data_IF_579403472353
#
_entry.id   IF_579403472353
#
_cell.length_a   1.000
_cell.length_b   1.000
_cell.length_c   1.000
_cell.angle_alpha   90.00
_cell.angle_beta   90.00
_cell.angle_gamma   90.00
#
_symmetry.space_group_name_H-M   'P 1'
#
loop_
_entity.id
_entity.type
_entity.pdbx_description
1 polymer ?
#
# COMPACT_ATOMS: atom_id res chain seq x y z
N UNK A 1 10.82 1.24 -20.17
CA UNK A 1 11.32 2.71 -20.76
C UNK A 1 11.05 3.44 -19.13
N UNK A 2 11.82 4.00 -18.70
CA UNK A 2 11.80 4.98 -17.77
C UNK A 2 10.78 6.36 -18.08
N UNK A 3 9.89 6.80 -17.23
CA UNK A 3 8.73 7.81 -17.44
C UNK A 3 9.60 8.54 -16.31
N UNK A 4 9.38 10.05 -17.25
CA UNK A 4 10.24 11.53 -16.72
C UNK A 4 8.79 12.65 -15.99
N UNK A 5 9.31 13.90 -15.70
CA UNK A 5 8.44 14.58 -15.91
C UNK A 5 7.63 15.19 -16.46
N UNK A 6 8.26 15.13 -18.33
CA UNK A 6 7.75 15.45 -19.13
C UNK A 6 6.52 14.22 -19.61
N UNK A 7 6.65 13.13 -19.22
CA UNK A 7 5.37 12.47 -19.92
C UNK A 7 3.76 13.00 -19.63
N UNK A 8 2.56 12.43 -19.94
CA UNK A 8 1.60 12.58 -19.67
C UNK A 8 0.74 11.55 -18.80
N UNK A 9 0.40 11.58 -17.24
CA UNK A 9 0.11 10.81 -16.37
C UNK A 9 -0.62 9.77 -17.23
N UNK A 10 -1.66 10.32 -17.51
CA UNK A 10 -2.98 9.65 -18.48
C UNK A 10 -2.40 8.18 -19.40
N UNK A 11 -1.29 8.56 -20.37
CA UNK A 11 -0.73 7.51 -21.01
C UNK A 11 0.01 6.13 -20.30
N UNK A 12 0.65 7.48 -19.15
CA UNK A 12 1.91 6.28 -17.73
C UNK A 12 0.41 5.14 -17.30
N UNK A 13 -0.73 5.62 -16.93
CA UNK A 13 -2.05 4.97 -16.43
C UNK A 13 -2.38 3.75 -17.61
N UNK A 14 -2.29 4.16 -19.00
CA UNK A 14 -2.78 3.01 -19.34
C UNK A 14 -1.83 2.39 -20.00
N UNK A 15 -0.95 2.09 -19.42
CA UNK A 15 0.12 1.39 -19.72
C UNK A 15 0.37 0.51 -18.12
N UNK A 16 0.53 1.15 -17.32
CA UNK A 16 0.64 0.54 -15.81
C UNK A 16 -0.55 1.34 -15.00
N UNK A 17 -1.72 0.15 -15.48
CA UNK A 17 -3.40 0.09 -14.38
C UNK A 17 -3.08 0.02 -12.75
N UNK A 18 -2.15 -0.61 -12.20
CA UNK A 18 -1.85 -0.62 -10.76
C UNK A 18 -1.42 1.44 -10.85
N UNK A 19 -0.79 1.54 -11.70
CA UNK A 19 -0.61 3.06 -10.69
C UNK A 19 -2.19 3.86 -10.07
N UNK A 20 -3.15 3.10 -10.60
CA UNK A 20 -4.02 3.96 -10.17
C UNK A 20 -4.29 4.24 -8.40
N UNK A 21 -4.05 3.40 -7.90
CA UNK A 21 -3.98 3.34 -6.52
C UNK A 21 -2.82 4.09 -5.78
N UNK A 22 -1.94 4.51 -6.42
CA UNK A 22 -0.75 4.87 -5.84
C UNK A 22 -0.82 6.01 -6.68
N UNK A 23 -1.11 6.71 -7.49
CA UNK A 23 -1.34 8.23 -7.70
C UNK A 23 -2.90 9.08 -6.54
N UNK A 24 -3.54 8.12 -6.00
CA UNK A 24 -4.49 8.61 -5.26
C UNK A 24 -3.93 8.61 -3.81
N UNK A 25 -2.99 7.51 -3.93
CA UNK A 25 -1.84 7.44 -2.28
C UNK A 25 -1.22 8.83 -2.47
N UNK A 26 -1.16 9.62 -3.34
CA UNK A 26 -0.15 10.83 -3.73
C UNK A 26 -0.97 12.36 -3.50
N UNK A 27 -2.48 11.85 -3.13
CA UNK A 27 -3.40 12.87 -3.42
C UNK A 27 -3.78 13.46 -4.58
N UNK A 28 -4.06 12.70 -5.92
CA UNK A 28 -3.94 12.88 -6.99
C UNK A 28 -5.00 12.44 -7.24
N UNK A 29 -6.24 13.29 -7.86
CA UNK A 29 -7.57 13.28 -8.17
C UNK A 29 -7.62 12.62 -9.53
N UNK A 30 -8.38 11.53 -9.98
CA UNK A 30 -8.38 11.57 -11.61
C UNK A 30 -8.96 12.77 -11.97
N UNK A 31 -8.88 12.73 -13.40
CA UNK A 31 -9.68 14.17 -14.53
C UNK A 31 -8.70 14.85 -14.92
N UNK A 32 -7.63 14.39 -14.54
CA UNK A 32 -5.81 15.93 -14.98
C UNK A 32 -5.95 15.91 -16.30
N UNK A 33 -6.91 15.05 -17.37
CA UNK A 33 -6.79 15.45 -18.35
C UNK A 33 -5.07 15.14 -19.37
N UNK A 34 -4.71 15.60 -20.72
CA UNK A 34 -3.73 15.29 -20.69
C UNK A 34 -2.35 16.19 -20.28
N UNK A 35 -2.54 16.74 -18.67
CA UNK A 35 -1.04 17.01 -18.24
C UNK A 35 -0.20 16.30 -17.97
N UNK A 36 1.19 17.25 -17.86
CA UNK A 36 2.10 16.04 -17.62
C UNK A 36 2.49 15.84 -15.94
N UNK A 37 3.07 14.81 -15.60
CA UNK A 37 3.63 14.51 -14.55
C UNK A 37 4.15 15.96 -13.78
N UNK A 38 4.76 15.97 -14.71
CA UNK A 38 5.54 17.79 -13.70
C UNK A 38 4.19 19.02 -13.19
N UNK A 39 3.84 19.10 -14.42
CA UNK A 39 2.41 19.86 -13.92
C UNK A 39 1.13 19.73 -13.14
N UNK A 40 0.73 18.27 -12.57
CA UNK A 40 0.37 17.52 -11.98
C UNK A 40 0.62 17.74 -10.77
N UNK A 41 2.15 17.25 -10.45
CA UNK A 41 3.01 17.90 -8.95
C UNK A 41 3.34 18.81 -8.33
N UNK A 42 2.74 19.90 -9.41
CA UNK A 42 2.78 21.15 -9.39
C UNK A 42 1.58 21.65 -8.44
N UNK A 43 0.36 21.31 -9.31
CA UNK A 43 -1.18 21.85 -9.09
C UNK A 43 -1.54 20.92 -7.86
N UNK A 44 -0.87 19.89 -7.30
CA UNK A 44 -1.34 18.93 -6.52
C UNK A 44 -0.31 19.10 -5.20
N UNK A 45 0.63 19.86 -5.27
CA UNK A 45 1.63 19.90 -4.23
C UNK A 45 2.23 18.55 -3.83
N UNK A 46 2.81 17.51 -4.94
CA UNK A 46 3.54 16.34 -4.66
C UNK A 46 4.90 16.74 -5.19
N UNK A 47 5.62 16.08 -4.29
CA UNK A 47 7.13 15.94 -4.75
C UNK A 47 7.58 15.14 -5.79
N UNK A 48 7.49 15.84 -6.56
CA UNK A 48 8.24 15.23 -8.18
C UNK A 48 9.19 14.09 -8.28
N UNK A 49 9.78 13.98 -7.61
CA UNK A 49 11.26 13.29 -7.29
C UNK A 49 10.54 12.10 -6.67
N UNK A 50 10.39 12.04 -5.82
CA UNK A 50 10.02 11.12 -4.91
C UNK A 50 8.52 9.82 -5.91
N UNK A 51 7.32 10.91 -6.51
CA UNK A 51 6.28 10.42 -7.35
C UNK A 51 7.40 9.89 -8.44
N UNK A 52 7.85 10.34 -9.07
CA UNK A 52 8.34 9.49 -10.53
C UNK A 52 9.35 8.40 -9.81
N UNK A 53 10.73 8.52 -8.85
CA UNK A 53 10.77 7.12 -8.12
C UNK A 53 10.09 6.16 -8.16
N UNK A 54 9.36 6.48 -7.13
CA UNK A 54 7.48 5.50 -6.79
C UNK A 54 7.42 4.66 -8.42
N UNK A 55 6.39 5.76 -9.32
CA UNK A 55 6.39 5.14 -10.54
C UNK A 55 6.88 4.43 -11.32
N UNK A 56 8.41 5.13 -11.54
CA UNK A 56 9.75 4.04 -12.01
C UNK A 56 9.50 2.83 -11.27
N UNK A 57 9.82 2.49 -9.94
CA UNK A 57 10.04 1.37 -9.49
C UNK A 57 8.89 0.62 -9.92
N UNK A 58 7.62 0.87 -9.55
CA UNK A 58 6.65 -0.35 -9.81
C UNK A 58 6.39 -0.30 -11.15
N UNK A 59 6.79 0.16 -12.15
CA UNK A 59 6.14 0.26 -13.54
C UNK A 59 7.12 -0.55 -14.53
N UNK A 60 8.58 -0.14 -13.64
CA UNK A 60 10.03 -1.07 -14.59
C UNK A 60 10.73 -1.50 -13.65
N UNK A 61 10.53 -1.87 -12.30
CA UNK A 61 11.57 -1.88 -11.28
C UNK A 61 12.90 -1.09 -11.50
N UNK A 62 12.81 0.56 -11.50
CA UNK A 62 13.82 1.31 -12.10
C UNK A 62 13.73 2.14 -10.08
N UNK A 63 14.72 2.06 -9.99
CA UNK A 63 15.84 3.00 -8.39
C UNK A 63 15.74 3.98 -8.85
N UNK A 64 16.53 4.90 -10.05
CA UNK A 64 17.05 5.43 -10.39
C UNK A 64 16.77 7.04 -10.06
N UNK A 65 17.20 8.04 -9.06
CA UNK A 65 17.50 8.88 -8.29
C UNK A 65 16.57 8.62 -7.30
N UNK A 66 16.69 7.67 -6.42
CA UNK A 66 16.36 6.97 -4.86
C UNK A 66 17.25 8.12 -3.97
N UNK A 67 18.23 8.54 -4.38
CA UNK A 67 18.74 9.41 -3.93
C UNK A 67 18.02 10.98 -3.55
N UNK A 68 17.21 11.47 -4.05
CA UNK A 68 16.52 12.40 -4.42
C UNK A 68 14.87 12.19 -3.45
N UNK A 69 14.48 11.42 -3.09
CA UNK A 69 13.44 10.77 -2.51
C UNK A 69 13.35 11.81 -1.03
N UNK A 70 12.04 12.00 -1.48
CA UNK A 70 11.74 12.87 0.10
C UNK A 70 11.05 12.20 1.05
N UNK A 71 11.66 12.37 2.27
CA UNK A 71 11.11 11.13 3.45
C UNK A 71 10.01 11.61 4.14
N UNK A 72 9.62 12.77 4.31
CA UNK A 72 8.27 13.59 4.03
C UNK A 72 7.63 13.52 3.37
N UNK A 73 7.84 13.18 1.85
CA UNK A 73 6.44 12.88 0.95
C UNK A 73 5.97 11.17 1.12
N UNK A 74 7.57 10.47 1.57
CA UNK A 74 7.10 8.64 1.34
C UNK A 74 6.30 8.63 2.61
N UNK A 75 6.53 9.16 3.51
CA UNK A 75 5.57 9.18 5.53
C UNK A 75 4.17 9.68 4.88
N UNK A 76 3.74 10.40 3.88
CA UNK A 76 2.83 10.98 3.55
C UNK A 76 2.19 9.67 2.59
N UNK A 77 2.75 9.41 1.86
CA UNK A 77 2.10 8.40 0.86
C UNK A 77 1.79 7.28 1.56
N UNK A 78 2.24 6.53 2.51
CA UNK A 78 2.54 5.56 3.76
C UNK A 78 1.17 5.68 3.85
N UNK A 79 0.88 6.88 5.05
CA UNK A 79 -0.55 7.06 6.00
C UNK A 79 -1.58 6.95 4.91
N UNK A 80 -1.67 7.05 3.50
CA UNK A 80 -2.68 7.73 2.82
C UNK A 80 -2.69 6.00 2.46
N UNK A 81 -1.99 5.28 1.90
CA UNK A 81 -2.16 3.59 1.12
C UNK A 81 -2.73 3.01 3.27
N UNK A 82 -1.86 3.36 4.20
CA UNK A 82 -2.84 3.02 5.68
C UNK A 82 -4.62 3.03 5.25
N UNK A 83 -4.75 4.36 5.38
CA UNK A 83 -6.04 4.91 5.23
C UNK A 83 -6.91 4.50 4.45
N UNK A 84 -6.50 4.40 3.50
CA UNK A 84 -6.74 3.16 2.11
C UNK A 84 -7.56 1.71 2.89
N UNK A 85 -6.77 0.84 2.76
CA UNK A 85 -6.95 -0.43 3.14
C UNK A 85 -7.45 -0.35 4.65
N UNK A 86 -7.60 0.45 5.88
CA UNK A 86 -8.36 0.37 7.26
C UNK A 86 -9.74 1.30 6.92
N UNK A 87 -9.93 2.24 6.20
CA UNK A 87 -11.11 3.22 6.23
C UNK A 87 -11.40 2.97 5.02
N UNK A 88 -10.86 2.09 3.95
CA UNK A 88 -12.18 2.34 2.63
C UNK A 88 -12.34 0.86 2.16
N UNK A 89 -11.08 0.18 1.85
CA UNK A 89 -10.98 -0.80 1.26
C UNK A 89 -11.69 -1.99 1.94
N UNK A 90 -11.06 -2.42 2.76
CA UNK A 90 -11.48 -3.24 3.93
C UNK A 90 -12.95 -3.59 4.33
N UNK A 91 -13.49 -2.27 5.06
CA UNK A 91 -14.70 -2.15 5.15
C UNK A 91 -16.23 -2.50 3.73
N UNK A 92 -15.38 -2.17 2.68
CA UNK A 92 -15.92 -2.52 1.45
C UNK A 92 -15.99 -3.91 1.26
N UNK A 93 -14.80 -4.48 1.11
CA UNK A 93 -14.80 -6.27 0.47
C UNK A 93 -15.20 -6.81 1.54
N UNK A 94 -15.36 -6.42 3.12
CA UNK A 94 -16.12 -7.15 3.83
C UNK A 94 -17.69 -7.56 4.07
N UNK A 95 -18.42 -6.44 3.44
CA UNK A 95 -19.70 -6.41 3.05
C UNK A 95 -19.96 -6.87 1.91
N UNK A 96 -19.27 -7.15 0.80
CA UNK A 96 -19.09 -7.67 -0.42
C UNK A 96 -19.06 -9.30 -0.22
N UNK A 97 -18.18 -9.54 0.62
CA UNK A 97 -18.13 -11.02 1.50
C UNK A 97 -19.14 -11.47 1.85
N UNK A 98 -20.15 -10.68 3.02
CA UNK A 98 -21.32 -10.98 3.72
C UNK A 98 -21.92 -11.19 3.09
N UNK A 99 -22.26 -10.26 1.81
CA UNK A 99 -23.33 -10.43 0.66
C UNK A 99 -23.10 -11.98 -0.38
N UNK A 100 -21.96 -12.30 -0.41
CA UNK A 100 -21.29 -13.56 -0.94
C UNK A 100 -21.77 -14.83 -0.61
N UNK A 101 -21.80 -14.78 0.79
CA UNK A 101 -21.66 -16.34 1.57
C UNK A 101 -22.89 -16.18 2.55
N UNK A 102 -23.89 -15.34 2.27
CA UNK A 102 -25.45 -15.36 3.03
C UNK A 102 -26.18 -15.89 2.41
N UNK A 103 -26.09 -17.85 3.23
CA UNK A 103 -27.40 -18.53 3.00
C UNK A 103 -28.23 -19.02 4.60
N UNK A 104 -29.07 -18.59 4.87
CA UNK A 104 -29.78 -19.33 6.12
C UNK A 104 -29.03 -19.55 7.14
N UNK A 105 -27.93 -20.87 6.75
CA UNK A 105 -27.76 -22.33 7.40
C UNK A 105 -25.82 -22.60 7.16
N UNK A 106 -25.30 -21.18 6.57
CA UNK A 106 -24.02 -21.68 6.57
C UNK A 106 -23.43 -20.92 7.28
N UNK A 107 -22.43 -22.26 8.34
CA UNK A 107 -21.57 -22.05 9.51
C UNK A 107 -20.70 -22.12 8.38
N UNK A 108 -19.75 -22.26 7.23
CA UNK A 108 -18.85 -21.89 6.26
C UNK A 108 -19.29 -20.35 5.99
N UNK A 109 -20.12 -20.20 5.87
CA UNK A 109 -19.82 -18.59 5.27
C UNK A 109 -19.39 -17.50 6.45
N UNK A 110 -19.73 -17.89 7.56
CA UNK A 110 -19.53 -17.47 8.89
C UNK A 110 -18.19 -17.79 9.18
N UNK A 111 -17.78 -18.71 9.17
CA UNK A 111 -15.93 -19.07 9.24
C UNK A 111 -15.21 -18.60 8.13
N UNK A 112 -15.77 -18.31 7.01
CA UNK A 112 -15.03 -17.10 5.72
C UNK A 112 -14.72 -15.95 6.77
N UNK A 113 -15.92 -15.35 6.84
CA UNK A 113 -16.05 -13.52 7.24
C UNK A 113 -14.92 -13.23 8.48
N UNK A 114 -14.82 -14.59 9.52
CA UNK A 114 -14.01 -14.51 11.05
C UNK A 114 -12.67 -14.76 10.18
N UNK A 115 -12.56 -15.58 9.38
CA UNK A 115 -11.28 -15.53 8.54
C UNK A 115 -10.80 -14.24 8.05
N UNK A 116 -11.41 -13.77 7.38
CA UNK A 116 -11.32 -12.09 6.66
C UNK A 116 -11.27 -11.21 8.36
N UNK A 117 -12.12 -11.35 8.79
CA UNK A 117 -11.69 -10.22 10.11
C UNK A 117 -10.06 -10.82 10.77
N UNK A 118 -10.08 -11.72 11.16
CA UNK A 118 -8.71 -11.85 11.39
C UNK A 118 -7.32 -11.79 10.67
N UNK A 119 -7.80 -11.64 9.70
CA UNK A 119 -6.65 -10.78 8.49
C UNK A 119 -6.80 -9.89 9.03
N UNK A 120 -7.58 -8.85 8.48
CA UNK A 120 -7.80 -7.47 8.73
C UNK A 120 -7.31 -6.69 9.95
N UNK A 121 -7.64 -7.58 10.76
CA UNK A 121 -7.33 -7.88 12.61
C UNK A 121 -5.56 -7.70 12.69
N UNK A 122 -5.24 -8.24 11.57
CA UNK A 122 -3.24 -8.91 11.77
C UNK A 122 -2.85 -7.55 11.18
N UNK A 123 -3.26 -7.10 9.32
CA UNK A 123 -3.12 -6.07 9.17
C UNK A 123 -2.93 -4.76 10.20
N UNK A 124 -4.12 -4.43 10.36
CA UNK A 124 -4.08 -3.48 11.42
C UNK A 124 -3.29 -3.04 12.31
N UNK A 125 -2.90 -4.06 12.91
CA UNK A 125 -1.62 -4.17 13.59
C UNK A 125 -0.45 -4.03 13.58
N UNK A 126 -0.21 -4.73 12.21
CA UNK A 126 1.27 -3.93 11.39
C UNK A 126 0.99 -2.65 11.38
N UNK A 127 -0.06 -2.28 10.18
CA UNK A 127 -0.06 -0.81 10.30
C UNK A 127 -0.20 0.41 11.28
N UNK A 128 -1.26 0.06 12.19
CA UNK A 128 -1.14 0.84 13.67
C UNK A 128 0.52 0.65 14.09
N UNK A 129 1.11 0.13 14.02
CA UNK A 129 2.53 -0.37 15.14
C UNK A 129 3.45 0.63 14.00
N UNK A 130 3.56 0.59 12.20
CA UNK A 130 4.11 1.31 11.77
C UNK A 130 4.17 2.66 12.28
N UNK A 131 2.82 3.18 12.30
CA UNK A 131 2.21 4.50 12.38
C UNK A 131 3.04 5.11 13.85
N UNK A 132 2.85 4.47 14.97
CA UNK A 132 3.09 4.59 16.12
C UNK A 132 4.43 4.83 16.26
N UNK A 133 5.51 4.01 15.84
CA UNK A 133 6.79 3.15 16.20
C UNK A 133 7.23 3.36 15.21
N UNK A 134 7.15 3.61 14.34
CA UNK A 134 8.21 3.92 12.23
C UNK A 134 7.85 5.22 12.43
N UNK A 135 6.88 5.30 11.81
CA UNK A 135 6.72 6.56 10.84
C UNK A 135 6.66 8.25 11.68
N UNK A 136 6.32 7.72 13.11
CA UNK A 136 6.25 9.06 13.98
C UNK A 136 7.71 9.27 14.30
N UNK A 137 8.95 8.30 14.57
CA UNK A 137 9.90 8.00 14.77
C UNK A 137 10.58 8.94 13.82
N UNK A 138 10.88 8.39 12.43
CA UNK A 138 11.00 9.09 11.35
C UNK A 138 10.79 10.77 11.06
N UNK A 139 9.90 10.95 11.50
CA UNK A 139 9.22 12.49 11.58
C UNK A 139 9.67 13.37 12.37
N UNK A 140 10.07 12.59 13.70
CA UNK A 140 10.84 13.38 15.32
C UNK A 140 12.31 13.69 14.47
N UNK A 141 12.63 12.43 14.23
CA UNK A 141 14.06 12.32 13.48
C UNK A 141 14.87 13.31 11.96
N UNK A 142 13.57 13.65 11.72
CA UNK A 142 13.49 14.71 10.98
C UNK A 142 13.59 15.92 11.52
N UNK A 143 13.06 16.14 12.12
CA UNK A 143 12.53 17.37 12.71
C UNK A 143 14.02 18.05 13.80
N UNK A 144 14.75 16.70 14.02
CA UNK A 144 15.89 16.83 15.04
C UNK A 144 15.80 16.81 16.18
N UNK A 145 14.37 16.00 16.33
CA UNK A 145 13.69 15.96 17.97
C UNK A 145 14.58 14.78 18.42
N UNK A 146 14.84 14.59 19.74
CA UNK A 146 15.60 13.97 20.54
C UNK A 146 14.81 12.39 20.56
N UNK A 147 15.68 11.72 19.26
CA UNK A 147 14.63 10.12 19.73
C UNK A 147 15.17 9.10 21.11
N UNK A 148 14.11 8.23 21.58
CA UNK A 148 14.41 7.33 22.47
C UNK A 148 15.42 6.58 22.00
N UNK A 149 16.67 5.95 22.80
CA UNK A 149 17.38 5.13 22.84
C UNK A 149 17.62 4.06 21.68
N UNK A 150 16.25 3.26 21.33
CA UNK A 150 16.01 2.02 21.12
C UNK A 150 15.33 2.02 19.19
N UNK A 151 15.72 3.24 18.66
CA UNK A 151 15.08 3.41 17.35
C UNK A 151 16.14 2.64 16.86
N UNK A 152 16.02 1.98 15.62
CA UNK A 152 16.72 1.02 14.57
C UNK A 152 15.76 0.79 13.49
N UNK A 153 16.29 1.15 12.04
CA UNK A 153 15.18 0.84 11.05
C UNK A 153 15.43 -0.58 10.99
N UNK A 154 16.47 -1.13 11.35
CA UNK A 154 17.14 -2.76 10.92
C UNK A 154 16.21 -3.53 11.42
N UNK A 155 15.03 -3.22 12.48
CA UNK A 155 14.12 -4.12 13.44
C UNK A 155 13.22 -4.46 12.57
N UNK A 156 13.10 -3.29 11.44
CA UNK A 156 11.47 -2.95 10.61
C UNK A 156 11.04 -4.36 9.69
N UNK A 157 11.74 -4.57 9.07
CA UNK A 157 11.78 -5.43 7.89
C UNK A 157 11.40 -6.92 7.98
N UNK A 158 10.68 -7.44 8.60
CA UNK A 158 10.69 -8.91 9.38
C UNK A 158 9.32 -8.98 9.22
N UNK A 159 8.13 -8.00 9.05
CA UNK A 159 6.91 -8.25 9.44
C UNK A 159 6.16 -8.96 8.27
N UNK A 160 6.01 -8.81 6.91
CA UNK A 160 5.61 -8.98 5.82
C UNK A 160 5.42 -10.57 5.56
N UNK A 161 6.15 -11.30 5.74
CA UNK A 161 5.73 -12.75 5.37
C UNK A 161 4.38 -13.24 6.35
N UNK A 162 3.94 -13.21 7.53
CA UNK A 162 3.27 -13.24 8.16
C UNK A 162 1.63 -13.29 6.90
N UNK A 163 1.75 -11.53 7.13
CA UNK A 163 0.56 -11.12 5.61
C UNK A 163 -0.13 -11.81 4.75
N UNK A 164 0.70 -12.33 3.85
CA UNK A 164 1.01 -12.98 3.00
C UNK A 164 0.59 -14.33 2.97
N UNK A 165 0.98 -15.11 3.95
CA UNK A 165 0.49 -16.36 4.30
C UNK A 165 -1.24 -16.35 4.77
N UNK A 166 -1.45 -15.39 5.79
CA UNK A 166 -2.84 -15.21 6.03
C UNK A 166 -3.87 -15.12 4.98
N UNK A 167 -3.51 -14.06 4.12
CA UNK A 167 -4.31 -13.63 2.50
C UNK A 167 -4.69 -14.86 2.00
N UNK A 168 -3.21 -15.55 1.89
CA UNK A 168 -2.92 -16.77 0.77
C UNK A 168 -4.43 -17.94 1.50
N UNK A 169 -4.33 -18.63 2.66
CA UNK A 169 -5.35 -19.37 3.57
C UNK A 169 -6.71 -18.88 3.11
N UNK A 170 -7.09 -17.33 3.24
CA UNK A 170 -7.91 -17.48 2.98
C UNK A 170 -8.36 -17.04 1.46
N UNK A 171 -7.84 -16.98 0.78
CA UNK A 171 -8.23 -17.39 -1.01
C UNK A 171 -8.90 -18.96 -1.08
N UNK A 172 -7.70 -19.85 -0.40
CA UNK A 172 -7.34 -21.11 -0.64
C UNK A 172 -8.65 -21.84 0.02
N UNK A 173 -9.23 -21.11 0.88
CA UNK A 173 -10.61 -21.71 1.58
C UNK A 173 -11.85 -21.08 0.76
N UNK A 174 -12.14 -20.36 0.70
CA UNK A 174 -12.71 -19.58 -0.86
C UNK A 174 -12.83 -20.63 -1.93
N UNK A 175 -11.68 -20.99 -2.82
CA UNK A 175 -11.80 -21.65 -3.98
C UNK A 175 -11.61 -23.52 -3.44
N UNK A 176 -11.34 -23.63 -2.70
CA UNK A 176 -11.33 -25.07 -2.27
C UNK A 176 -12.70 -25.63 -1.73
N UNK A 177 -13.10 -24.82 -1.00
CA UNK A 177 -14.43 -25.21 -0.02
C UNK A 177 -15.29 -24.55 0.24
N UNK A 178 -15.70 -23.35 -0.88
CA UNK A 178 -16.87 -22.54 -1.10
C UNK A 178 -17.85 -23.44 -1.55
N UNK A 179 -19.27 -23.86 -1.02
CA UNK A 179 -19.70 -24.48 -1.64
C UNK A 179 -20.69 -23.96 -2.79
N UNK A 180 -21.10 -24.79 -3.85
CA UNK A 180 -21.89 -24.11 -5.11
C UNK A 180 -22.92 -23.54 -4.61
N UNK A 181 -23.28 -21.99 -4.98
CA UNK A 181 -24.52 -21.18 -4.35
C UNK A 181 -25.01 -20.42 -5.84
N UNK A 182 -26.34 -19.93 -5.47
CA UNK A 182 -26.70 -18.86 -6.33
C UNK A 182 -25.87 -17.12 -6.53
N UNK A 183 -24.99 -17.26 -6.14
CA UNK A 183 -24.09 -15.92 -5.83
C UNK A 183 -22.43 -15.97 -6.35
N UNK A 184 -22.08 -17.30 -7.24
CA UNK A 184 -21.42 -17.64 -8.09
C UNK A 184 -20.58 -15.97 -8.37
N UNK A 185 -21.19 -15.23 -8.93
CA UNK A 185 -20.74 -13.68 -9.60
C UNK A 185 -20.14 -12.99 -8.28
N UNK A 186 -20.87 -12.96 -7.48
CA UNK A 186 -20.42 -12.20 -6.14
C UNK A 186 -19.24 -12.75 -5.72
N UNK A 187 -19.27 -13.95 -4.95
CA UNK A 187 -17.94 -15.14 -4.52
C UNK A 187 -16.93 -14.41 -6.14
N UNK A 188 -17.30 -14.81 -7.06
CA UNK A 188 -15.86 -14.90 -7.73
C UNK A 188 -15.09 -13.22 -8.20
N UNK A 189 -15.89 -12.04 -8.07
CA UNK A 189 -15.81 -10.38 -7.83
C UNK A 189 -15.28 -10.50 -6.36
N UNK A 190 -15.50 -10.54 -5.19
CA UNK A 190 -14.73 -10.60 -3.61
C UNK A 190 -13.60 -11.32 -4.08
N UNK A 191 -13.24 -12.72 -4.45
CA UNK A 191 -12.06 -13.77 -4.96
C UNK A 191 -10.86 -12.20 -5.66
N UNK A 192 -11.67 -11.60 -6.75
CA UNK A 192 -10.87 -10.85 -7.43
C UNK A 192 -10.52 -9.37 -6.71
N UNK A 193 -11.44 -8.98 -5.76
CA UNK A 193 -10.60 -8.27 -5.16
C UNK A 193 -9.96 -8.38 -3.67
N UNK A 194 -9.96 -10.00 -3.39
CA UNK A 194 -8.88 -10.00 -2.67
C UNK A 194 -7.45 -10.53 -3.46
N UNK A 195 -7.97 -11.10 -4.71
CA UNK A 195 -6.28 -11.54 -5.48
C UNK A 195 -5.45 -9.97 -5.54
N UNK A 196 -6.46 -9.24 -5.99
CA UNK A 196 -6.00 -7.54 -6.52
C UNK A 196 -5.27 -6.79 -4.87
N UNK A 197 -6.26 -6.56 -3.67
CA UNK A 197 -5.40 -6.76 -2.44
C UNK A 197 -4.34 -7.65 -2.17
N UNK A 198 -4.11 -8.03 -2.68
CA UNK A 198 -2.72 -8.94 -2.21
C UNK A 198 -1.45 -8.45 -3.20
N UNK A 199 -1.87 -8.43 -4.58
CA UNK A 199 -0.72 -7.87 -5.45
C UNK A 199 -0.39 -6.44 -4.79
N UNK A 200 -1.87 -5.09 -4.52
CA UNK A 200 -1.22 -4.26 -4.14
C UNK A 200 -0.87 -3.84 -2.62
N UNK A 201 -1.15 -4.90 -1.81
CA UNK A 201 0.42 -4.51 -0.26
C UNK A 201 1.53 -5.62 -0.56
N UNK A 202 1.69 -6.30 -1.61
CA UNK A 202 2.96 -6.54 -2.19
C UNK A 202 3.83 -5.51 -3.03
N UNK A 203 3.05 -4.59 -3.47
CA UNK A 203 3.67 -3.36 -3.92
C UNK A 203 4.12 -2.51 -2.93
N UNK A 204 3.11 -2.06 -2.17
CA UNK A 204 3.18 -1.16 -0.74
C UNK A 204 4.18 -1.68 -0.01
N UNK A 205 4.54 -2.95 0.35
CA UNK A 205 5.43 -3.41 1.13
C UNK A 205 6.93 -3.11 0.67
N UNK A 206 7.03 -3.91 -1.10
CA UNK A 206 8.17 -3.70 -1.75
C UNK A 206 8.52 -2.08 -2.34
N UNK A 207 7.26 -0.85 -1.37
CA UNK A 207 8.13 0.72 -1.38
C UNK A 207 8.39 0.28 -0.22
N UNK A 208 8.04 0.27 0.86
CA UNK A 208 8.58 0.68 2.00
C UNK A 208 9.94 -0.16 2.25
N UNK A 209 10.26 -1.01 1.90
CA UNK A 209 11.97 -2.26 1.88
C UNK A 209 12.79 -1.60 0.58
N UNK A 210 12.10 -0.93 -0.49
CA UNK A 210 13.81 -0.48 -1.39
C UNK A 210 13.46 1.07 -1.44
N UNK A 211 12.16 1.62 -1.14
CA UNK A 211 12.49 2.95 -1.22
C UNK A 211 12.45 3.73 0.22
N UNK A 212 11.90 3.82 1.12
CA UNK A 212 11.34 4.20 2.49
C UNK A 212 12.49 3.65 3.30
N UNK A 213 13.11 2.57 3.60
CA UNK A 213 13.85 2.10 4.43
C UNK A 213 15.21 3.01 4.15
N UNK A 214 15.77 2.74 2.56
CA UNK A 214 16.70 3.44 2.21
C UNK A 214 16.97 4.33 2.10
N UNK A 215 15.66 5.32 2.24
CA UNK A 215 15.31 6.95 2.40
C UNK A 215 15.32 7.23 3.60
N UNK A 216 15.39 6.28 4.47
CA UNK A 216 15.66 6.86 6.31
C UNK A 216 17.11 6.58 6.79
N UNK A 217 17.58 5.57 6.29
CA UNK A 217 18.55 4.66 6.47
C UNK A 217 19.59 6.12 6.12
N UNK A 218 19.59 6.76 4.83
CA UNK A 218 20.25 8.16 4.20
C UNK A 218 20.60 8.92 5.31
N UNK A 219 19.05 9.19 5.91
CA UNK A 219 18.30 10.43 6.77
C UNK A 219 19.31 10.20 8.27
N UNK A 220 19.42 9.10 8.65
CA UNK A 220 20.34 8.37 9.81
C UNK A 220 21.14 8.84 9.77
N UNK A 221 22.38 8.33 8.77
CA UNK A 221 23.86 9.12 8.14
C UNK A 221 23.92 10.27 8.22
N UNK A 222 23.38 10.61 7.66
CA UNK A 222 23.51 12.48 7.81
C UNK A 222 23.28 13.29 9.17
N UNK A 223 22.66 12.61 10.18
CA UNK A 223 22.47 13.18 11.43
C UNK A 223 23.61 12.53 12.59
N UNK A 224 24.02 12.04 12.31
CA UNK A 224 25.37 10.63 12.68
C UNK A 224 26.12 11.60 12.38
N UNK A 225 26.63 12.56 11.58
CA UNK A 225 27.77 13.03 10.68
C UNK A 225 28.09 14.66 11.43
N UNK A 226 26.81 15.15 11.70
CA UNK A 226 27.28 16.38 12.64
C UNK A 226 26.97 16.83 14.06
#
# INVERSE_FOLDING_TARGET
>A
MKYTERHKLGDIINDHYQLLLVISRFGIPLGFGDKTVKSICQEYNVDCDTFLVVLNYIANDDLSGIENVSVMAMIRFLRMSHQYYLDFFFPQLREKLKLAVVSADDKLGEMIVKFFDNFVSTIRKHLNHEEVSVLRNVERMYNNEKLGTDFRMERYTQKHEQIDHTIQDLKNIIIKYYPDNDNVNIINTVLYDIFSCEADLKIHCAIEDNIFVPTVDRLEKQIVEV
#
